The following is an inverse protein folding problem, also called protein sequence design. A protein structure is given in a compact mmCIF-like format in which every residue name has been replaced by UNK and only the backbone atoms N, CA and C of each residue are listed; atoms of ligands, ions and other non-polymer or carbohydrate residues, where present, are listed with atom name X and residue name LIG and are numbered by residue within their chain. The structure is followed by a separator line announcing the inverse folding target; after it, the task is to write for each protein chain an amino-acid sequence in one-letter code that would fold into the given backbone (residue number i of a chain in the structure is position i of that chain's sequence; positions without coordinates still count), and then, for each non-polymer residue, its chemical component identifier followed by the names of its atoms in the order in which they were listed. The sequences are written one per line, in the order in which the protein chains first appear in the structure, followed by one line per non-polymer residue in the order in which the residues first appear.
data_IF_589005642047
#
_entry.id   IF_589005642047
#
_cell.length_a   1.000
_cell.length_b   1.000
_cell.length_c   1.000
_cell.angle_alpha   90.00
_cell.angle_beta   90.00
_cell.angle_gamma   90.00
#
_symmetry.space_group_name_H-M   'P 1'
#
loop_
_entity.id
_entity.type
_entity.pdbx_description
1 polymer ?
#
# COMPACT_ATOMS: atom_id res chain seq x y z
N UNK A 1 30.41 -21.37 -19.98
CA UNK A 1 29.23 -20.25 -19.94
C UNK A 1 29.71 -19.21 -18.89
N UNK A 2 30.03 -18.13 -18.75
CA UNK A 2 29.78 -17.19 -17.50
C UNK A 2 28.44 -16.84 -17.27
N UNK A 3 28.28 -16.83 -15.49
CA UNK A 3 27.62 -15.77 -15.26
C UNK A 3 27.53 -14.21 -14.65
N UNK A 4 26.68 -13.58 -15.44
CA UNK A 4 27.04 -11.89 -15.41
C UNK A 4 25.67 -11.89 -14.15
N UNK A 5 26.38 -11.37 -13.02
CA UNK A 5 26.21 -10.87 -11.90
C UNK A 5 25.07 -9.19 -12.63
N UNK A 6 24.02 -9.39 -11.56
CA UNK A 6 23.05 -8.32 -12.24
C UNK A 6 22.46 -7.25 -10.32
N UNK A 7 22.64 -6.00 -10.96
CA UNK A 7 22.44 -5.45 -9.38
C UNK A 7 20.50 -5.69 -8.74
N UNK A 8 20.52 -5.42 -7.71
CA UNK A 8 19.23 -5.59 -7.54
C UNK A 8 18.22 -4.47 -7.66
N UNK A 9 16.99 -4.67 -8.74
CA UNK A 9 16.13 -3.87 -8.82
C UNK A 9 15.84 -3.39 -10.37
N UNK A 10 17.26 -4.04 -11.01
CA UNK A 10 17.15 -4.09 -12.83
C UNK A 10 15.94 -4.70 -13.28
N UNK A 11 15.63 -4.22 -14.60
CA UNK A 11 14.63 -4.78 -14.88
C UNK A 11 15.20 -5.87 -16.57
N UNK A 12 14.41 -6.40 -17.31
CA UNK A 12 14.18 -7.29 -17.82
C UNK A 12 15.25 -6.67 -19.64
N UNK A 13 15.08 -5.35 -19.52
CA UNK A 13 15.54 -4.64 -20.73
C UNK A 13 17.41 -4.64 -20.42
N UNK A 14 17.48 -4.22 -19.37
CA UNK A 14 18.76 -4.23 -19.26
C UNK A 14 19.33 -5.39 -18.84
N UNK A 15 18.89 -6.42 -18.70
CA UNK A 15 19.47 -7.67 -18.30
C UNK A 15 19.67 -7.83 -19.84
N UNK A 16 19.21 -7.95 -20.88
CA UNK A 16 19.02 -8.46 -22.01
C UNK A 16 20.14 -7.48 -22.39
N UNK A 17 20.45 -6.26 -22.47
CA UNK A 17 20.96 -5.16 -23.08
C UNK A 17 22.97 -5.71 -22.51
N UNK A 18 22.75 -6.13 -21.17
CA UNK A 18 24.40 -6.45 -20.44
C UNK A 18 24.50 -7.72 -20.91
N UNK A 19 23.85 -8.69 -21.46
CA UNK A 19 24.01 -10.13 -21.51
C UNK A 19 24.28 -9.44 -23.35
N UNK A 20 23.74 -8.92 -24.30
CA UNK A 20 24.35 -8.84 -25.36
C UNK A 20 25.76 -8.23 -25.29
N UNK A 21 25.91 -7.61 -24.39
CA UNK A 21 27.28 -6.67 -24.54
C UNK A 21 27.90 -7.76 -24.32
N UNK A 22 28.09 -8.32 -23.33
CA UNK A 22 29.27 -9.28 -23.21
C UNK A 22 29.44 -10.15 -24.31
N UNK A 23 28.37 -10.49 -24.69
CA UNK A 23 28.13 -11.59 -26.02
C UNK A 23 28.99 -10.96 -27.22
N UNK A 24 29.39 -9.80 -27.42
CA UNK A 24 29.31 -8.83 -28.48
C UNK A 24 30.73 -8.62 -28.27
N UNK A 25 31.64 -8.26 -26.92
CA UNK A 25 33.15 -7.72 -26.63
C UNK A 25 33.83 -9.65 -26.43
N UNK A 26 33.30 -10.24 -25.74
CA UNK A 26 34.26 -11.43 -25.94
C UNK A 26 33.87 -12.57 -26.91
N UNK A 27 32.46 -12.61 -27.57
CA UNK A 27 32.26 -13.83 -28.49
C UNK A 27 32.04 -15.40 -27.82
N UNK A 28 31.67 -15.04 -26.08
CA UNK A 28 31.31 -15.90 -25.24
C UNK A 28 29.71 -15.95 -24.96
N UNK A 29 29.14 -17.29 -24.81
CA UNK A 29 27.80 -17.14 -24.26
C UNK A 29 27.79 -17.18 -22.57
N UNK A 30 27.04 -16.35 -22.19
CA UNK A 30 26.86 -16.00 -20.82
C UNK A 30 25.49 -15.97 -20.37
N UNK A 31 25.04 -16.12 -18.71
CA UNK A 31 23.77 -15.84 -18.95
C UNK A 31 23.67 -15.42 -17.08
N UNK A 32 22.56 -14.68 -17.10
CA UNK A 32 22.25 -13.91 -15.62
C UNK A 32 21.25 -15.18 -14.81
N UNK A 33 20.79 -14.76 -13.69
CA UNK A 33 19.51 -15.17 -12.86
C UNK A 33 18.79 -13.91 -12.60
N UNK A 34 17.51 -14.22 -12.69
CA UNK A 34 16.49 -13.20 -12.55
C UNK A 34 14.82 -13.33 -12.23
N UNK A 35 14.55 -13.06 -11.04
CA UNK A 35 13.30 -13.98 -10.58
C UNK A 35 13.45 -15.02 -10.15
N UNK A 36 13.97 -15.65 -10.12
CA UNK A 36 14.44 -17.37 -10.17
C UNK A 36 14.78 -17.86 -11.33
N UNK A 37 14.68 -17.25 -12.93
CA UNK A 37 14.85 -17.34 -13.55
C UNK A 37 16.38 -17.40 -14.77
N UNK A 38 16.66 -18.34 -15.27
CA UNK A 38 18.05 -17.71 -15.98
C UNK A 38 17.84 -17.45 -17.43
N UNK A 39 18.26 -15.96 -17.51
CA UNK A 39 18.42 -15.55 -19.00
C UNK A 39 19.51 -15.64 -19.95
N UNK A 40 19.73 -15.94 -20.77
CA UNK A 40 21.01 -16.43 -21.83
C UNK A 40 21.26 -15.47 -22.99
N UNK A 41 22.48 -15.28 -22.89
CA UNK A 41 22.89 -14.57 -24.13
C UNK A 41 22.29 -14.48 -25.46
N UNK A 42 21.85 -16.15 -25.83
CA UNK A 42 21.14 -16.58 -27.05
C UNK A 42 19.70 -16.17 -26.87
N UNK A 43 19.42 -15.73 -26.47
CA UNK A 43 17.56 -15.63 -26.18
C UNK A 43 17.51 -14.02 -26.94
N UNK A 44 16.11 -14.21 -27.80
CA UNK A 44 15.27 -13.00 -27.62
C UNK A 44 14.85 -12.22 -26.26
N UNK A 45 14.87 -10.88 -26.73
CA UNK A 45 14.23 -9.89 -25.40
C UNK A 45 12.41 -10.38 -25.18
N UNK A 46 11.83 -10.80 -26.61
CA UNK A 46 10.72 -11.90 -26.38
C UNK A 46 10.68 -12.71 -25.28
N UNK A 47 11.41 -13.50 -26.05
CA UNK A 47 11.52 -15.36 -24.71
C UNK A 47 12.09 -14.94 -23.88
N UNK A 48 12.90 -13.67 -23.31
CA UNK A 48 12.91 -13.60 -21.78
C UNK A 48 11.77 -12.91 -20.92
N UNK A 49 10.69 -12.09 -21.65
CA UNK A 49 9.93 -11.44 -21.60
C UNK A 49 8.95 -12.58 -20.86
N UNK A 50 8.51 -13.48 -22.16
CA UNK A 50 7.90 -14.82 -21.69
C UNK A 50 8.26 -15.50 -20.84
N UNK A 51 9.46 -15.88 -20.71
CA UNK A 51 9.95 -16.80 -19.49
C UNK A 51 9.54 -16.05 -18.00
N UNK A 52 10.13 -14.94 -18.01
CA UNK A 52 9.80 -13.87 -16.69
C UNK A 52 8.45 -14.12 -16.10
N UNK A 53 7.63 -13.29 -17.22
CA UNK A 53 6.69 -12.50 -17.60
C UNK A 53 4.92 -13.05 -17.73
N UNK A 54 5.30 -14.29 -18.78
CA UNK A 54 4.32 -14.78 -19.47
C UNK A 54 3.65 -14.14 -20.57
N UNK A 55 4.46 -13.17 -20.97
CA UNK A 55 4.06 -12.38 -21.99
C UNK A 55 4.97 -11.44 -22.72
N UNK A 56 4.61 -11.38 -24.14
CA UNK A 56 5.52 -10.27 -25.09
C UNK A 56 6.17 -8.96 -24.58
N UNK A 57 7.25 -8.42 -24.50
CA UNK A 57 7.60 -7.01 -24.31
C UNK A 57 6.34 -6.54 -24.52
N UNK A 58 5.51 -6.07 -25.99
CA UNK A 58 4.77 -5.56 -26.45
C UNK A 58 3.60 -5.84 -25.28
N UNK A 59 3.06 -6.97 -25.11
CA UNK A 59 1.83 -6.85 -23.81
C UNK A 59 2.14 -6.51 -22.89
N UNK A 60 3.75 -7.10 -22.23
CA UNK A 60 3.90 -6.47 -20.76
C UNK A 60 4.05 -4.90 -20.25
N UNK A 61 4.39 -4.08 -21.76
CA UNK A 61 4.61 -2.97 -21.70
C UNK A 61 3.19 -2.20 -22.05
N UNK A 62 2.36 -2.86 -22.24
CA UNK A 62 0.99 -2.40 -22.70
C UNK A 62 0.13 -2.25 -21.39
N UNK A 63 0.41 -3.29 -20.77
CA UNK A 63 -0.61 -3.86 -19.04
C UNK A 63 0.08 -2.92 -18.62
N UNK A 64 1.24 -2.51 -18.35
CA UNK A 64 2.15 -1.40 -17.31
C UNK A 64 1.43 -0.27 -17.79
N UNK A 65 1.26 0.57 -19.09
CA UNK A 65 0.64 1.53 -19.55
C UNK A 65 -0.57 1.69 -19.22
N UNK A 66 -1.37 0.47 -19.16
CA UNK A 66 -3.20 0.06 -19.15
C UNK A 66 -3.17 0.81 -17.26
N UNK A 67 -2.14 0.11 -16.48
CA UNK A 67 -2.08 0.10 -14.94
C UNK A 67 -1.87 1.29 -14.80
N UNK A 68 -0.89 1.88 -15.27
CA UNK A 68 -0.63 3.18 -15.06
C UNK A 68 -1.68 4.57 -15.07
N UNK A 69 -1.98 4.33 -16.46
CA UNK A 69 -3.47 5.32 -17.09
C UNK A 69 -4.36 5.15 -16.32
N UNK A 70 -5.00 3.81 -15.30
CA UNK A 70 -5.83 3.75 -14.43
C UNK A 70 -5.51 3.99 -12.93
N UNK A 71 -4.40 3.99 -12.84
CA UNK A 71 -3.84 4.66 -11.22
C UNK A 71 -4.28 6.26 -11.91
N UNK A 72 -3.44 6.47 -12.87
CA UNK A 72 -3.96 7.97 -12.85
C UNK A 72 -5.16 8.86 -12.90
N UNK A 73 -5.83 8.13 -13.71
CA UNK A 73 -7.58 8.17 -13.88
C UNK A 73 -8.13 8.21 -12.49
N UNK A 74 -7.90 6.98 -11.43
CA UNK A 74 -8.58 7.21 -9.91
C UNK A 74 -7.73 8.47 -9.30
N UNK A 75 -6.37 8.12 -9.08
CA UNK A 75 -5.78 9.60 -8.17
C UNK A 75 -6.78 11.00 -8.89
N UNK A 76 -7.00 10.92 -10.03
CA UNK A 76 -7.71 12.38 -10.72
C UNK A 76 -8.71 12.49 -9.80
N UNK A 77 -9.82 11.81 -10.09
CA UNK A 77 -11.15 11.44 -9.54
C UNK A 77 -10.71 11.69 -8.16
N UNK A 78 -9.98 10.65 -7.41
CA UNK A 78 -9.67 11.03 -6.18
C UNK A 78 -9.99 12.20 -5.52
N UNK A 79 -8.97 12.84 -5.82
CA UNK A 79 -8.53 14.27 -5.69
C UNK A 79 -9.45 15.09 -6.16
N UNK A 80 -10.35 15.08 -7.06
CA UNK A 80 -11.50 15.90 -7.06
C UNK A 80 -12.42 16.04 -6.01
N UNK A 81 -12.67 14.62 -5.37
CA UNK A 81 -13.39 14.29 -4.18
C UNK A 81 -13.14 14.95 -2.51
N UNK A 82 -11.56 15.05 -2.97
CA UNK A 82 -10.93 15.16 -1.14
C UNK A 82 -11.34 16.74 -0.62
N UNK A 83 -11.95 17.61 -1.66
CA UNK A 83 -12.65 18.57 -0.58
C UNK A 83 -13.52 18.91 -0.19
N UNK A 84 -14.84 17.91 -0.32
CA UNK A 84 -15.98 16.75 -0.04
C UNK A 84 -15.61 16.20 1.01
N UNK A 85 -15.28 15.47 0.63
CA UNK A 85 -14.69 14.70 1.78
C UNK A 85 -14.09 14.87 3.13
N UNK A 86 -13.07 16.48 2.97
CA UNK A 86 -13.08 16.73 4.10
C UNK A 86 -13.92 17.56 4.92
N UNK A 87 -14.97 17.96 3.91
CA UNK A 87 -16.46 18.34 5.23
C UNK A 87 -17.04 16.90 5.34
N UNK A 88 -17.19 16.25 4.65
CA UNK A 88 -17.76 14.93 5.74
C UNK A 88 -17.54 14.00 6.57
N UNK A 89 -15.98 14.04 6.56
CA UNK A 89 -15.36 13.63 7.51
C UNK A 89 -15.07 14.68 8.90
N UNK A 90 -15.20 15.75 8.53
CA UNK A 90 -14.89 16.85 9.87
C UNK A 90 -16.79 16.47 10.18
N UNK A 91 -17.44 17.04 9.61
CA UNK A 91 -18.92 16.80 10.44
C UNK A 91 -18.95 15.31 10.93
N UNK A 92 -18.78 14.24 10.52
CA UNK A 92 -18.58 12.74 10.91
C UNK A 92 -18.55 12.50 12.47
N UNK A 93 -17.06 12.76 12.32
CA UNK A 93 -16.68 13.10 13.27
C UNK A 93 -17.62 13.72 14.60
N UNK A 94 -18.61 14.81 14.50
CA UNK A 94 -19.06 15.38 15.33
C UNK A 94 -20.29 14.35 16.13
N UNK A 95 -19.72 14.27 17.69
CA UNK A 95 -20.68 13.12 18.19
C UNK A 95 -20.16 11.79 18.55
N UNK A 96 -18.89 11.75 17.79
CA UNK A 96 -18.14 10.29 17.78
C UNK A 96 -16.65 11.00 18.24
N UNK A 97 -15.97 11.68 18.47
CA UNK A 97 -14.78 12.05 18.92
C UNK A 97 -14.62 13.24 19.88
N UNK A 98 -14.03 13.31 21.06
CA UNK A 98 -14.40 14.15 22.03
C UNK A 98 -13.63 15.46 21.40
N UNK A 99 -14.79 16.79 22.10
CA UNK A 99 -14.75 17.96 21.92
C UNK A 99 -13.22 18.53 21.78
N UNK A 100 -12.40 18.16 22.73
CA UNK A 100 -11.17 18.30 22.84
C UNK A 100 -10.13 18.06 22.18
N UNK A 101 -10.68 17.10 21.10
CA UNK A 101 -9.77 16.54 20.11
C UNK A 101 -10.39 16.90 18.59
N UNK A 102 -11.45 17.32 18.45
CA UNK A 102 -11.75 17.79 17.42
C UNK A 102 -11.20 18.47 16.32
N UNK A 103 -10.59 19.65 17.16
CA UNK A 103 -9.24 20.50 16.60
C UNK A 103 -8.37 19.46 15.64
N UNK A 104 -7.78 18.50 16.35
CA UNK A 104 -6.48 17.81 15.97
C UNK A 104 -7.00 16.96 14.46
N UNK A 105 -8.36 16.51 14.92
CA UNK A 105 -8.87 15.71 13.85
C UNK A 105 -9.03 16.55 12.64
N UNK A 106 -9.84 17.69 12.75
CA UNK A 106 -9.56 18.78 11.54
C UNK A 106 -8.95 18.83 10.63
N UNK A 107 -7.64 19.25 11.44
CA UNK A 107 -6.10 19.23 11.28
C UNK A 107 -5.87 18.01 10.28
N UNK A 108 -5.68 16.85 10.90
CA UNK A 108 -5.45 15.68 10.22
C UNK A 108 -6.14 15.37 9.26
N UNK A 109 -7.42 15.19 8.87
CA UNK A 109 -8.16 15.07 8.00
C UNK A 109 -8.08 15.36 6.80
N UNK A 110 -7.31 16.26 6.28
CA UNK A 110 -7.18 16.84 5.04
C UNK A 110 -5.52 16.30 4.59
N UNK A 111 -4.56 16.32 5.67
CA UNK A 111 -3.43 15.91 5.14
C UNK A 111 -3.60 14.27 5.02
N UNK A 112 -4.13 13.25 5.95
CA UNK A 112 -4.56 12.33 5.60
C UNK A 112 -5.22 12.01 4.11
N UNK A 113 -6.37 12.91 3.90
CA UNK A 113 -7.09 12.18 2.26
C UNK A 113 -5.71 12.66 1.80
N UNK A 114 -4.31 13.55 1.64
CA UNK A 114 -3.61 13.59 0.69
C UNK A 114 -2.05 12.71 0.85
N UNK A 115 -2.16 12.13 1.55
CA UNK A 115 -1.22 10.73 1.83
C UNK A 115 -1.29 8.98 0.76
N UNK A 116 -0.12 8.98 0.98
CA UNK A 116 0.04 7.37 0.10
C UNK A 116 -1.47 6.28 0.52
N UNK A 117 -1.65 6.26 1.40
CA UNK A 117 -3.22 5.70 2.20
C UNK A 117 -4.24 6.35 1.62
N UNK A 118 -4.71 7.42 1.54
CA UNK A 118 -5.83 8.30 0.84
C UNK A 118 -6.79 8.32 2.06
N UNK A 119 -6.63 8.75 3.61
CA UNK A 119 -6.98 8.38 4.64
C UNK A 119 -7.97 7.44 4.84
N UNK A 120 -7.73 5.89 4.77
CA UNK A 120 -8.23 4.45 4.78
C UNK A 120 -8.43 4.33 5.68
N UNK A 121 -7.59 5.09 7.05
CA UNK A 121 -8.02 4.95 8.74
C UNK A 121 -8.99 6.04 9.32
N UNK A 122 -9.25 7.16 8.43
CA UNK A 122 -10.19 7.76 8.93
C UNK A 122 -11.30 7.51 9.24
N UNK A 123 -12.28 6.55 8.32
CA UNK A 123 -13.58 5.90 8.45
C UNK A 123 -12.99 4.31 10.01
N UNK A 124 -12.09 3.89 9.96
CA UNK A 124 -11.81 2.91 10.62
C UNK A 124 -12.15 3.72 12.46
N UNK A 125 -11.08 4.71 12.09
CA UNK A 125 -11.53 5.46 13.39
C UNK A 125 -12.35 5.93 13.83
N UNK A 126 -12.96 6.36 13.42
CA UNK A 126 -14.16 6.75 12.96
C UNK A 126 -15.47 5.66 13.70
N UNK A 127 -15.10 4.29 12.84
CA UNK A 127 -15.92 3.27 13.82
C UNK A 127 -15.59 2.50 14.91
N UNK A 128 -13.96 2.39 15.18
CA UNK A 128 -13.92 2.18 16.48
C UNK A 128 -14.38 3.08 17.59
N UNK A 129 -13.76 4.18 17.36
CA UNK A 129 -14.50 5.17 18.72
C UNK A 129 -15.88 5.39 18.79
N UNK A 130 -16.47 4.72 18.06
CA UNK A 130 -17.87 5.29 18.16
C UNK A 130 -18.95 3.63 18.58
N UNK A 131 -17.79 2.95 18.13
CA UNK A 131 -17.95 1.17 19.14
C UNK A 131 -17.68 1.38 20.68
N UNK A 132 -16.57 2.13 20.54
CA UNK A 132 -15.75 2.75 22.25
C UNK A 132 -16.51 3.59 23.24
N UNK A 133 -17.24 4.30 22.53
CA UNK A 133 -18.33 5.08 23.08
C UNK A 133 -20.08 4.68 23.42
N UNK A 134 -19.97 3.47 23.08
CA UNK A 134 -21.30 2.60 23.67
C UNK A 134 -21.33 2.37 24.70
N UNK A 135 -22.47 2.40 25.39
CA UNK A 135 -22.35 1.82 27.04
C UNK A 135 -22.56 0.12 27.19
N UNK A 136 -22.20 -0.75 26.42
CA UNK A 136 -21.09 -1.72 26.36
C UNK A 136 -20.33 -2.17 27.25
N UNK A 137 -20.45 -3.59 27.87
CA UNK A 137 -19.20 -4.04 29.06
C UNK A 137 -17.86 -3.58 27.78
N UNK A 138 -16.59 -3.09 28.59
CA UNK A 138 -15.47 -2.67 27.64
C UNK A 138 -15.03 -3.86 27.31
N UNK A 139 -14.83 -5.12 27.54
CA UNK A 139 -15.02 -5.95 26.92
C UNK A 139 -15.24 -7.00 26.21
N UNK A 140 -16.77 -6.36 25.68
CA UNK A 140 -17.39 -6.79 24.52
C UNK A 140 -17.13 -5.71 23.34
N UNK A 141 -16.84 -4.34 23.78
CA UNK A 141 -16.94 -3.54 22.96
C UNK A 141 -15.01 -3.56 22.39
N UNK A 142 -14.31 -4.23 22.99
CA UNK A 142 -12.48 -4.35 22.83
C UNK A 142 -12.24 -5.31 21.83
N UNK A 143 -13.36 -6.42 21.94
CA UNK A 143 -13.69 -7.29 21.28
C UNK A 143 -14.19 -6.86 19.59
N UNK A 144 -15.36 -6.15 19.45
CA UNK A 144 -15.85 -6.10 18.12
C UNK A 144 -14.84 -5.20 17.80
N UNK A 145 -14.16 -3.88 18.59
CA UNK A 145 -13.06 -2.83 18.21
C UNK A 145 -11.87 -3.81 17.30
N UNK A 146 -11.99 -5.18 18.17
CA UNK A 146 -10.50 -5.92 17.31
C UNK A 146 -11.26 -6.92 15.93
N UNK A 147 -12.30 -7.34 15.85
CA UNK A 147 -13.25 -7.82 15.05
C UNK A 147 -12.86 -7.02 13.84
N UNK A 148 -13.47 -5.19 13.72
CA UNK A 148 -13.72 -4.54 12.65
C UNK A 148 -12.17 -4.04 12.50
N UNK A 149 -11.25 -4.05 13.45
CA UNK A 149 -9.36 -4.08 13.12
C UNK A 149 -9.09 -4.95 12.04
N UNK A 150 -9.16 -6.29 12.24
CA UNK A 150 -9.14 -7.58 11.24
C UNK A 150 -9.49 -7.50 10.08
N UNK A 151 -10.79 -7.11 9.94
CA UNK A 151 -11.66 -7.17 8.80
C UNK A 151 -10.88 -6.18 7.68
N UNK A 152 -10.27 -5.00 8.21
CA UNK A 152 -9.93 -4.32 7.30
C UNK A 152 -8.62 -4.36 7.22
N UNK A 153 -7.67 -5.59 7.58
CA UNK A 153 -6.91 -5.85 6.71
C UNK A 153 -5.35 -5.30 7.07
N UNK A 154 -5.87 -4.13 7.74
CA UNK A 154 -4.37 -3.60 8.01
C UNK A 154 -2.94 -4.14 8.20
N UNK A 155 -1.85 -3.98 7.69
CA UNK A 155 -0.28 -4.72 7.63
C UNK A 155 0.49 -3.05 8.23
N UNK A 156 1.41 -3.77 8.88
CA UNK A 156 2.79 -2.65 9.13
C UNK A 156 2.72 -1.38 9.29
N UNK A 157 3.00 -0.65 8.79
CA UNK A 157 3.07 0.83 8.92
C UNK A 157 1.22 1.59 8.85
N UNK A 158 0.60 0.92 8.29
CA UNK A 158 -1.28 1.34 8.21
C UNK A 158 -1.57 1.61 9.36
N UNK A 159 -1.52 -0.23 10.38
CA UNK A 159 -1.59 -0.09 11.59
C UNK A 159 -1.17 0.63 12.31
N UNK A 160 -0.14 0.76 12.27
CA UNK A 160 1.01 1.59 12.89
C UNK A 160 0.31 3.89 13.70
N UNK A 161 -0.48 3.60 12.13
CA UNK A 161 -1.36 5.49 12.27
C UNK A 161 -2.22 4.85 12.72
N UNK A 162 -3.19 3.84 12.73
CA UNK A 162 -4.57 3.93 13.65
C UNK A 162 -3.91 3.61 14.99
N UNK A 163 -3.18 2.90 15.53
CA UNK A 163 -3.12 3.04 16.55
C UNK A 163 -2.57 4.80 17.04
N UNK A 164 -1.64 4.93 16.22
CA UNK A 164 -1.64 6.30 16.97
C UNK A 164 -2.84 7.54 16.74
N UNK A 165 -3.67 7.41 16.01
CA UNK A 165 -5.12 7.83 16.29
C UNK A 165 -5.85 7.09 17.31
N UNK A 166 -5.83 6.19 17.81
CA UNK A 166 -6.47 5.33 18.94
C UNK A 166 -6.20 6.28 19.95
N UNK A 167 -4.56 6.55 20.19
CA UNK A 167 -4.04 6.80 21.46
C UNK A 167 -4.57 8.00 21.65
N UNK A 168 -4.96 9.18 20.39
CA UNK A 168 -5.19 10.29 20.09
C UNK A 168 -6.25 10.78 20.58
N UNK A 169 -7.73 10.21 20.22
CA UNK A 169 -8.52 10.06 20.35
C UNK A 169 -9.71 9.71 21.46
N UNK A 170 -8.92 8.63 21.79
CA UNK A 170 -9.94 8.42 22.77
C UNK A 170 -9.51 7.60 24.07
N UNK A 171 -9.83 7.89 25.48
CA UNK A 171 -9.22 7.83 26.49
C UNK A 171 -8.83 6.32 26.72
N UNK A 172 -9.44 5.36 26.35
CA UNK A 172 -9.49 4.06 26.03
C UNK A 172 -8.56 3.48 24.99
N UNK A 173 -8.23 3.78 24.28
CA UNK A 173 -7.38 3.80 23.10
C UNK A 173 -6.19 3.04 23.21
N UNK A 174 -5.23 3.82 24.17
CA UNK A 174 -4.15 3.07 24.59
C UNK A 174 -4.36 1.49 24.88
N UNK A 175 -5.33 1.24 26.12
CA UNK A 175 -5.57 -0.19 26.33
C UNK A 175 -6.37 -1.10 25.32
N UNK A 176 -7.18 0.03 24.24
CA UNK A 176 -7.40 -0.93 23.18
C UNK A 176 -6.52 -1.35 22.17
N UNK A 177 -5.53 -0.71 22.32
CA UNK A 177 -4.21 -0.74 20.78
C UNK A 177 -3.66 -2.47 22.06
N UNK A 178 -3.35 -2.11 22.74
CA UNK A 178 -2.24 -3.27 23.66
C UNK A 178 -3.41 -4.91 23.39
N UNK A 179 -4.68 -4.70 24.25
CA UNK A 179 -5.62 -5.29 23.49
C UNK A 179 -5.29 -6.28 22.23
N UNK A 180 -5.63 -4.91 21.24
CA UNK A 180 -5.29 -5.67 19.63
C UNK A 180 -3.74 -6.21 19.56
N UNK A 181 -3.13 -5.89 19.97
CA UNK A 181 -1.56 -6.84 20.20
C UNK A 181 -1.23 -8.02 20.60
N UNK A 182 -2.56 -8.40 21.84
CA UNK A 182 -2.05 -9.40 22.63
C UNK A 182 -2.64 -10.90 21.63
N UNK A 183 -4.10 -10.53 20.42
CA UNK A 183 -4.83 -10.85 19.74
C UNK A 183 -4.09 -11.41 18.38
#
# INVERSE_FOLDING_TARGET
MKEIEMYPGVNIDYAYEQLKKYKQETGEDCYCKFNDKELYSSETLDEMYLKVTRKTKAKFDKDLQDEHNEYLRKETEFRAKIPQLIIEYRQRARGIIPDKNLEYWDKIVPIRLNDLYKGIELDCLLELISELNTDRPKEERFKNCLQMFIKQGHSGMSAGLMFSGLYRFHDLGAQLVDYIKEH
#
